data_IF_607010930449
#
_entry.id   IF_607010930449
#
_cell.length_a   1.000
_cell.length_b   1.000
_cell.length_c   1.000
_cell.angle_alpha   90.00
_cell.angle_beta   90.00
_cell.angle_gamma   90.00
#
_symmetry.space_group_name_H-M   'P 1'
#
loop_
_entity.id
_entity.type
_entity.pdbx_description
1 polymer ?
#
# COMPACT_ATOMS: atom_id res chain seq x y z
N UNK A 1 4.11 -75.45 -56.25
CA UNK A 1 3.31 -75.33 -54.67
C UNK A 1 4.51 -74.62 -53.77
N UNK A 2 3.86 -72.84 -53.72
CA UNK A 2 5.02 -72.25 -53.49
C UNK A 2 4.09 -72.00 -51.70
N UNK A 3 5.15 -72.31 -51.16
CA UNK A 3 4.86 -72.00 -49.58
C UNK A 3 4.97 -70.53 -49.13
N UNK A 4 4.11 -69.57 -48.76
CA UNK A 4 4.54 -68.28 -48.17
C UNK A 4 4.89 -69.01 -46.49
N UNK A 5 5.88 -68.10 -46.36
CA UNK A 5 6.13 -67.52 -44.77
C UNK A 5 5.89 -66.48 -44.36
N UNK A 6 5.13 -66.10 -43.85
CA UNK A 6 4.24 -64.74 -43.27
C UNK A 6 5.67 -64.51 -41.79
N UNK A 7 6.30 -63.64 -42.29
CA UNK A 7 6.97 -62.85 -41.37
C UNK A 7 5.99 -61.98 -40.31
N UNK A 8 6.57 -62.55 -39.03
CA UNK A 8 5.46 -61.56 -37.92
C UNK A 8 6.89 -60.00 -37.53
N UNK A 9 6.40 -59.28 -38.18
CA UNK A 9 6.97 -58.18 -37.54
C UNK A 9 6.56 -57.61 -36.26
N UNK A 10 7.41 -57.55 -35.32
CA UNK A 10 6.93 -57.54 -33.54
C UNK A 10 7.45 -56.08 -33.77
N UNK A 11 6.63 -54.80 -33.53
CA UNK A 11 7.13 -53.32 -33.50
C UNK A 11 7.00 -53.74 -31.88
N UNK A 12 8.42 -53.57 -31.22
CA UNK A 12 8.45 -53.05 -29.74
C UNK A 12 8.00 -51.26 -29.29
N UNK A 13 6.73 -51.43 -28.67
CA UNK A 13 6.49 -49.57 -28.87
C UNK A 13 7.40 -49.28 -27.33
N UNK A 14 8.20 -48.48 -27.41
CA UNK A 14 9.64 -48.50 -26.21
C UNK A 14 8.80 -46.89 -25.72
N UNK A 15 7.64 -47.00 -24.69
CA UNK A 15 6.99 -45.73 -24.10
C UNK A 15 8.58 -45.34 -23.08
N UNK A 16 9.00 -44.04 -23.45
CA UNK A 16 9.57 -43.43 -22.60
C UNK A 16 8.74 -42.49 -22.19
N UNK A 17 8.95 -42.91 -20.72
CA UNK A 17 7.60 -42.12 -20.06
C UNK A 17 8.85 -40.22 -19.45
N UNK A 18 9.29 -39.59 -19.73
CA UNK A 18 9.35 -38.38 -19.25
C UNK A 18 8.35 -38.23 -18.41
N UNK A 19 8.85 -38.13 -17.01
CA UNK A 19 8.63 -37.89 -15.85
C UNK A 19 8.93 -36.20 -15.71
N UNK A 20 8.32 -35.00 -16.09
CA UNK A 20 8.12 -34.06 -16.01
C UNK A 20 8.14 -33.49 -14.24
N UNK A 21 9.10 -33.37 -13.72
CA UNK A 21 9.39 -33.12 -12.71
C UNK A 21 9.38 -31.33 -12.50
N UNK A 22 7.71 -31.07 -12.53
CA UNK A 22 7.70 -29.67 -11.85
C UNK A 22 8.30 -29.39 -10.20
N UNK A 23 9.58 -28.88 -10.66
CA UNK A 23 10.31 -28.12 -9.26
C UNK A 23 9.11 -26.37 -9.52
N UNK A 24 9.09 -26.40 -8.11
CA UNK A 24 7.64 -25.28 -8.17
C UNK A 24 8.79 -24.33 -8.03
N UNK A 25 9.42 -23.49 -8.87
CA UNK A 25 9.35 -22.07 -8.81
C UNK A 25 9.12 -21.35 -8.52
N UNK A 26 8.32 -21.16 -6.77
CA UNK A 26 7.99 -20.29 -6.26
C UNK A 26 9.23 -19.31 -4.92
N UNK A 27 10.54 -19.28 -5.86
CA UNK A 27 11.63 -18.70 -4.99
C UNK A 27 11.70 -17.31 -5.37
N UNK A 28 11.99 -17.19 -6.72
CA UNK A 28 12.17 -15.64 -7.61
C UNK A 28 10.81 -14.97 -7.47
N UNK A 29 9.57 -14.97 -7.53
CA UNK A 29 8.80 -14.08 -7.21
C UNK A 29 8.34 -14.16 -5.66
N UNK A 30 8.21 -14.49 -4.76
CA UNK A 30 8.34 -13.97 -3.41
C UNK A 30 9.26 -13.54 -3.30
N UNK A 31 10.66 -12.85 -3.81
CA UNK A 31 11.97 -12.48 -3.19
C UNK A 31 11.72 -11.13 -4.12
N UNK A 32 10.77 -11.18 -5.23
CA UNK A 32 10.72 -9.86 -5.98
C UNK A 32 9.54 -8.69 -5.39
N UNK A 33 8.49 -9.43 -4.36
CA UNK A 33 7.78 -8.96 -4.30
C UNK A 33 7.91 -8.41 -2.74
N UNK A 34 9.39 -9.33 -2.07
CA UNK A 34 9.53 -8.73 -0.74
C UNK A 34 10.45 -7.46 -0.89
N UNK A 35 11.48 -7.27 -2.14
CA UNK A 35 11.90 -6.02 -2.74
C UNK A 35 10.57 -5.02 -2.52
N UNK A 36 9.92 -5.34 -3.50
CA UNK A 36 8.95 -4.33 -3.77
C UNK A 36 8.30 -4.04 -2.29
N UNK A 37 7.95 -5.06 -1.43
CA UNK A 37 7.64 -4.06 -0.48
C UNK A 37 8.15 -3.64 0.51
N UNK A 38 9.72 -3.79 0.29
CA UNK A 38 10.81 -3.03 1.11
C UNK A 38 10.92 -1.54 0.49
N UNK A 39 11.06 -1.54 -0.77
CA UNK A 39 10.98 -0.39 -1.41
C UNK A 39 9.72 0.55 -1.09
N UNK A 40 8.38 -0.05 -0.67
CA UNK A 40 7.34 1.13 -0.85
C UNK A 40 7.63 1.52 0.50
N UNK A 41 8.30 0.70 1.87
CA UNK A 41 8.63 0.97 2.77
C UNK A 41 9.44 2.04 3.01
N UNK A 42 10.59 1.92 2.58
CA UNK A 42 11.69 3.24 2.28
C UNK A 42 11.33 4.42 1.66
N UNK A 43 10.48 4.41 0.52
CA UNK A 43 9.88 5.23 0.20
C UNK A 43 8.99 6.23 0.79
N UNK A 44 8.16 5.42 1.53
CA UNK A 44 7.00 5.85 2.50
C UNK A 44 8.20 6.73 3.53
N UNK A 45 9.18 6.49 3.92
CA UNK A 45 10.01 7.16 4.85
C UNK A 45 10.40 8.43 3.92
N UNK A 46 10.56 8.71 3.05
CA UNK A 46 11.23 9.74 2.30
C UNK A 46 10.55 10.36 2.25
N UNK A 47 8.89 9.83 1.76
CA UNK A 47 7.31 10.93 1.12
C UNK A 47 8.00 11.62 2.81
N UNK A 48 7.75 10.78 4.04
CA UNK A 48 7.40 11.05 5.90
C UNK A 48 8.18 12.38 5.50
N UNK A 49 9.81 12.18 5.11
CA UNK A 49 10.30 13.34 5.59
C UNK A 49 10.60 14.40 5.31
N UNK A 50 10.02 14.77 4.04
CA UNK A 50 9.56 15.29 2.54
C UNK A 50 8.42 16.11 3.36
N UNK A 51 7.44 15.75 3.55
CA UNK A 51 6.24 16.25 4.68
C UNK A 51 7.10 16.83 5.58
N UNK A 52 7.30 16.48 6.72
CA UNK A 52 7.74 17.06 7.93
C UNK A 52 9.01 18.07 7.73
N UNK A 53 9.79 18.29 6.71
CA UNK A 53 10.27 19.39 6.46
C UNK A 53 9.83 20.86 5.55
N UNK A 54 8.54 19.91 5.00
CA UNK A 54 7.94 21.19 4.18
C UNK A 54 7.02 22.03 4.64
N UNK A 55 7.64 23.24 4.83
CA UNK A 55 6.55 24.65 6.02
C UNK A 55 5.06 24.54 5.43
N UNK A 56 4.55 24.24 4.36
CA UNK A 56 3.50 24.33 3.70
C UNK A 56 2.72 23.02 4.23
N UNK A 57 3.21 22.09 5.09
CA UNK A 57 2.91 20.65 5.68
C UNK A 57 3.08 20.77 7.00
N UNK A 58 3.18 21.82 7.55
CA UNK A 58 4.07 22.53 9.20
C UNK A 58 2.71 21.46 10.03
N UNK A 59 1.53 21.96 9.58
CA UNK A 59 0.03 21.22 10.16
C UNK A 59 0.50 19.51 10.72
N UNK A 60 0.80 18.88 9.71
CA UNK A 60 1.27 17.35 9.49
C UNK A 60 2.61 17.54 10.48
N UNK A 61 3.39 17.63 10.72
CA UNK A 61 4.27 17.65 11.58
C UNK A 61 3.55 17.65 13.24
N UNK A 62 3.27 18.76 13.68
CA UNK A 62 2.43 19.02 14.54
C UNK A 62 0.99 18.05 14.97
N UNK A 63 0.91 17.32 14.42
CA UNK A 63 -0.49 16.20 14.48
C UNK A 63 -0.26 15.25 14.01
N UNK A 64 1.13 14.86 13.49
CA UNK A 64 1.06 13.42 13.34
C UNK A 64 1.44 12.63 14.70
N UNK A 65 2.36 12.95 15.82
CA UNK A 65 2.26 12.37 17.00
C UNK A 65 1.05 12.76 18.25
N UNK A 66 0.46 12.96 17.74
CA UNK A 66 -1.21 13.22 18.40
C UNK A 66 -2.12 12.09 18.06
N UNK A 67 -2.19 12.11 16.77
CA UNK A 67 -3.36 11.31 15.95
C UNK A 67 -3.05 9.31 16.10
N UNK A 68 -4.06 8.67 15.59
CA UNK A 68 -4.23 7.42 15.82
C UNK A 68 -3.43 6.63 15.09
N UNK A 69 -3.39 7.35 13.99
CA UNK A 69 -1.94 6.37 12.81
C UNK A 69 -2.04 7.05 11.33
N UNK A 70 -1.35 6.78 10.54
CA UNK A 70 -1.00 7.22 9.12
C UNK A 70 -0.90 6.44 8.23
N UNK A 71 -1.67 6.55 7.09
CA UNK A 71 -1.70 5.90 5.68
C UNK A 71 -0.51 6.92 5.05
N UNK A 72 0.69 6.21 4.46
CA UNK A 72 1.45 6.88 3.34
C UNK A 72 1.60 6.10 2.38
N UNK A 73 1.30 7.05 1.35
CA UNK A 73 1.23 6.41 -0.21
C UNK A 73 2.22 7.15 -0.91
N UNK A 74 4.03 6.77 -0.97
CA UNK A 74 4.47 7.15 -2.07
C UNK A 74 4.67 7.76 -3.23
N UNK A 75 3.44 6.93 -3.90
CA UNK A 75 3.48 7.55 -5.42
C UNK A 75 2.01 7.07 -5.64
N UNK A 76 0.89 7.89 -5.65
CA UNK A 76 -0.32 7.95 -6.60
C UNK A 76 -0.44 8.30 -7.85
N UNK A 77 -0.25 7.61 -8.67
CA UNK A 77 -0.26 7.98 -10.05
C UNK A 77 -2.15 8.07 -10.43
N UNK A 78 -2.31 9.09 -11.52
CA UNK A 78 -3.81 9.92 -11.69
C UNK A 78 -3.48 9.89 -12.77
N UNK A 79 -4.41 9.05 -14.16
CA UNK A 79 -4.18 9.32 -15.58
C UNK A 79 -5.99 9.26 -15.78
N UNK A 80 -6.00 10.03 -16.74
CA UNK A 80 -7.63 9.76 -17.62
C UNK A 80 -7.15 10.63 -19.06
N UNK A 81 -8.38 10.45 -19.97
CA UNK A 81 -9.19 11.48 -20.67
C UNK A 81 -10.13 12.20 -20.22
N UNK A 82 -11.76 11.28 -20.43
CA UNK A 82 -12.77 11.42 -20.09
C UNK A 82 -12.94 10.66 -18.94
N UNK A 83 -13.03 9.14 -19.04
CA UNK A 83 -12.90 8.57 -17.98
C UNK A 83 -11.40 8.25 -17.23
N UNK A 84 -11.53 8.76 -15.56
CA UNK A 84 -9.93 8.70 -15.34
C UNK A 84 -9.75 7.82 -13.89
N UNK A 85 -8.69 7.77 -13.20
CA UNK A 85 -8.62 6.53 -12.19
C UNK A 85 -7.24 7.53 -11.25
N UNK A 86 -7.47 6.71 -10.02
CA UNK A 86 -5.67 7.14 -9.83
C UNK A 86 -6.13 6.00 -8.79
N UNK A 87 -4.78 5.56 -8.56
CA UNK A 87 -4.03 4.54 -8.14
C UNK A 87 -2.84 4.16 -7.25
N UNK A 88 -2.48 3.51 -6.19
CA UNK A 88 -1.28 3.71 -5.43
C UNK A 88 -1.26 2.39 -4.36
N UNK A 89 -0.25 2.28 -4.14
CA UNK A 89 -0.06 1.44 -2.49
C UNK A 89 1.17 1.65 -1.57
N UNK A 90 0.68 1.71 -0.79
CA UNK A 90 1.75 2.20 0.44
C UNK A 90 1.48 1.18 1.97
N UNK A 91 1.85 2.34 3.28
CA UNK A 91 1.47 1.59 4.60
C UNK A 91 0.91 2.67 5.33
N UNK A 92 0.32 1.47 5.73
CA UNK A 92 -0.63 2.19 7.53
C UNK A 92 0.17 1.58 8.42
N UNK A 93 0.51 2.69 9.85
CA UNK A 93 0.98 2.50 10.52
C UNK A 93 -0.12 3.07 11.97
N UNK A 94 -0.15 2.03 12.86
CA UNK A 94 -1.31 2.86 14.11
C UNK A 94 -0.58 2.99 15.16
N UNK A 95 -0.90 4.13 16.05
CA UNK A 95 -0.33 4.38 17.08
C UNK A 95 -0.74 4.16 18.32
N UNK A 96 -0.23 3.46 19.52
CA UNK A 96 -1.05 2.44 20.46
C UNK A 96 -1.16 3.90 21.82
N UNK A 97 -1.77 3.54 22.59
CA UNK A 97 -1.83 4.39 23.97
C UNK A 97 -0.50 4.96 24.68
N UNK A 98 0.69 4.23 24.31
CA UNK A 98 1.78 4.56 24.56
C UNK A 98 2.65 5.29 23.44
N UNK A 99 2.45 5.62 22.96
CA UNK A 99 2.87 6.49 21.95
C UNK A 99 3.74 5.53 20.76
N UNK A 100 3.77 4.70 20.54
CA UNK A 100 4.48 3.43 20.17
C UNK A 100 3.66 3.47 18.55
N UNK A 101 4.35 3.34 17.84
CA UNK A 101 3.85 3.37 16.32
C UNK A 101 4.49 1.43 15.61
N UNK A 102 2.75 1.28 15.04
CA UNK A 102 3.01 -0.15 15.41
C UNK A 102 4.07 -0.54 13.72
N UNK A 103 3.91 -1.54 13.24
CA UNK A 103 4.81 -2.22 11.96
C UNK A 103 3.67 -1.84 10.73
N UNK A 104 4.42 -1.64 9.75
CA UNK A 104 3.62 -1.40 8.90
C UNK A 104 2.87 -2.27 7.85
N UNK A 105 1.33 -2.37 7.75
CA UNK A 105 0.69 -2.88 7.23
C UNK A 105 0.31 -2.42 5.63
N UNK A 106 0.55 -3.47 4.44
CA UNK A 106 0.35 -2.58 3.29
C UNK A 106 -0.98 -2.62 2.80
N UNK A 107 -1.12 -1.44 2.04
CA UNK A 107 -2.38 -1.35 1.61
C UNK A 107 -2.49 -0.64 0.09
N UNK A 108 -3.22 -0.73 -0.62
CA UNK A 108 -3.59 0.07 -1.79
C UNK A 108 -4.68 0.82 -1.67
N UNK A 109 -4.81 2.02 -2.91
CA UNK A 109 -5.77 2.70 -2.69
C UNK A 109 -6.71 3.04 -4.20
N UNK A 110 -7.47 3.03 -4.46
CA UNK A 110 -7.96 3.42 -6.19
C UNK A 110 -9.21 4.52 -6.13
N UNK A 111 -9.20 5.11 -6.61
CA UNK A 111 -10.47 5.68 -7.21
C UNK A 111 -10.91 5.57 -8.97
N UNK A 112 -11.56 5.95 -9.11
CA UNK A 112 -12.47 6.21 -10.82
C UNK A 112 -13.04 7.97 -10.52
N UNK A 113 -12.76 8.93 -11.59
CA UNK A 113 -13.16 9.80 -11.13
C UNK A 113 -13.40 10.27 -13.06
N UNK A 114 -14.56 11.20 -12.95
CA UNK A 114 -15.13 11.72 -14.72
C UNK A 114 -14.33 12.97 -14.79
N UNK A 115 -13.96 13.34 -15.66
CA UNK A 115 -14.03 14.79 -15.87
C UNK A 115 -12.94 14.92 -17.03
N UNK A 116 -12.80 16.41 -17.65
CA UNK A 116 -11.97 16.32 -19.20
C UNK A 116 -10.50 16.83 -18.58
N UNK A 117 -10.23 15.86 -17.81
CA UNK A 117 -8.48 15.94 -17.73
C UNK A 117 -7.74 15.75 -18.55
N UNK A 118 -7.17 15.97 -19.22
CA UNK A 118 -5.91 15.21 -19.83
C UNK A 118 -4.68 15.44 -19.39
N UNK A 119 -3.94 14.08 -18.99
CA UNK A 119 -2.72 14.29 -18.49
C UNK A 119 -2.13 12.68 -17.36
N UNK A 120 -1.42 13.21 -16.90
CA UNK A 120 -1.03 11.88 -16.04
C UNK A 120 0.14 12.92 -14.70
N UNK A 121 -0.57 12.71 -13.29
CA UNK A 121 0.10 12.99 -12.61
C UNK A 121 0.59 12.12 -11.50
N UNK A 122 1.82 12.23 -10.84
CA UNK A 122 1.90 11.77 -9.75
C UNK A 122 2.18 12.31 -8.46
N UNK A 123 1.50 12.04 -7.18
CA UNK A 123 1.41 12.72 -6.07
C UNK A 123 1.89 12.12 -5.26
N UNK A 124 2.45 12.51 -4.14
CA UNK A 124 2.92 11.67 -2.76
C UNK A 124 1.63 12.16 -1.68
N UNK A 125 1.16 11.19 -0.72
CA UNK A 125 -0.03 11.39 0.05
C UNK A 125 0.60 10.93 1.00
N UNK A 126 -0.28 11.40 2.06
CA UNK A 126 -0.38 11.20 3.74
C UNK A 126 -1.74 11.66 4.09
N UNK A 127 -2.63 10.73 4.54
CA UNK A 127 -3.54 10.67 5.17
C UNK A 127 -3.48 10.47 6.88
N UNK A 128 -3.66 11.29 7.99
CA UNK A 128 -4.03 10.58 9.06
C UNK A 128 -5.28 9.90 9.57
N UNK A 129 -5.23 9.33 10.50
CA UNK A 129 -6.61 8.50 11.02
C UNK A 129 -6.64 9.93 12.40
N UNK A 130 -7.45 10.56 12.46
CA UNK A 130 -7.66 11.32 13.83
C UNK A 130 -8.21 10.72 14.64
N UNK A 131 -9.04 9.65 14.36
CA UNK A 131 -9.79 8.57 15.69
C UNK A 131 -9.58 7.79 15.39
N UNK A 132 -10.11 6.64 17.08
CA UNK A 132 -10.38 5.36 16.93
C UNK A 132 -11.07 4.56 15.26
N UNK A 133 -11.94 5.34 15.73
CA UNK A 133 -12.72 4.81 14.26
C UNK A 133 -12.61 4.85 12.77
N UNK A 134 -11.38 5.74 12.65
CA UNK A 134 -10.07 5.39 11.22
C UNK A 134 -9.88 4.50 11.34
N UNK A 135 -8.93 4.39 12.25
CA UNK A 135 -8.37 2.66 12.59
C UNK A 135 -9.20 1.76 12.70
N UNK A 136 -10.00 1.65 12.73
CA UNK A 136 -10.76 0.39 12.67
C UNK A 136 -11.42 0.12 11.72
N UNK A 137 -11.82 0.99 10.86
CA UNK A 137 -12.30 0.88 9.97
C UNK A 137 -10.80 0.23 8.71
N UNK A 138 -9.84 0.27 8.72
CA UNK A 138 -8.70 0.41 8.45
C UNK A 138 -8.03 -1.14 8.75
N UNK A 139 -9.26 -1.80 9.53
CA UNK A 139 -8.65 -3.08 10.10
C UNK A 139 -9.65 -3.78 9.56
N UNK A 140 -10.52 -3.31 8.33
CA UNK A 140 -11.74 -4.17 7.84
C UNK A 140 -10.75 -4.28 6.09
N UNK A 141 -11.46 -5.37 5.43
CA UNK A 141 -10.78 -5.59 4.49
C UNK A 141 -10.56 -4.05 3.29
N UNK A 142 -11.57 -3.74 3.55
CA UNK A 142 -12.00 -2.78 2.67
C UNK A 142 -12.60 -1.13 3.11
N UNK A 143 -12.32 0.04 2.44
CA UNK A 143 -12.65 1.07 3.20
C UNK A 143 -12.85 1.92 2.07
N UNK A 144 -14.48 2.69 1.95
CA UNK A 144 -14.21 3.49 0.89
C UNK A 144 -14.50 5.19 2.14
N UNK A 145 -13.42 5.90 1.21
CA UNK A 145 -13.76 7.53 1.68
C UNK A 145 -15.03 8.49 1.46
N UNK A 146 -15.45 8.90 2.48
CA UNK A 146 -16.89 9.83 2.02
C UNK A 146 -17.95 9.33 1.73
N UNK A 147 -17.70 7.50 2.30
CA UNK A 147 -19.01 6.73 2.15
C UNK A 147 -18.85 6.52 4.02
N UNK A 148 -18.10 4.86 4.44
CA UNK A 148 -18.04 4.75 5.72
C UNK A 148 -17.49 5.61 6.65
N UNK A 149 -16.62 6.24 6.32
CA UNK A 149 -16.39 7.34 7.24
C UNK A 149 -15.75 8.65 6.11
N UNK A 150 -15.48 9.66 7.17
CA UNK A 150 -15.35 11.16 6.64
C UNK A 150 -13.88 11.60 6.21
N UNK A 151 -13.73 12.03 5.30
CA UNK A 151 -12.20 12.20 4.57
C UNK A 151 -12.46 13.88 4.59
N UNK A 152 -11.36 14.84 4.66
CA UNK A 152 -11.35 16.14 4.51
C UNK A 152 -9.61 16.35 3.92
N UNK A 153 -9.53 17.20 3.19
CA UNK A 153 -8.32 18.25 2.77
C UNK A 153 -7.77 18.25 4.20
N UNK A 154 -6.64 18.41 4.74
CA UNK A 154 -5.76 18.77 5.42
C UNK A 154 -5.66 20.44 5.32
N UNK A 155 -5.45 21.46 6.43
CA UNK A 155 -4.61 22.96 5.59
C UNK A 155 -3.69 22.43 5.10
N UNK A 156 -2.78 23.43 3.94
CA UNK A 156 -2.08 23.56 3.61
C UNK A 156 -1.44 24.79 3.50
N UNK A 157 -0.23 25.56 4.32
CA UNK A 157 -0.07 26.50 3.91
C UNK A 157 1.18 27.14 4.93
N UNK A 158 2.49 27.79 5.47
CA UNK A 158 3.12 28.31 6.27
C UNK A 158 2.23 28.27 7.64
N UNK A 159 2.13 27.78 8.53
CA UNK A 159 0.85 28.51 9.61
C UNK A 159 0.03 28.12 9.72
N UNK A 160 -0.62 27.48 8.83
CA UNK A 160 -2.26 26.84 8.57
C UNK A 160 -2.38 26.38 10.07
N UNK A 161 -3.74 26.83 10.67
CA UNK A 161 -4.69 26.68 11.46
C UNK A 161 -6.07 26.48 11.34
N UNK A 162 -6.30 24.99 10.99
CA UNK A 162 -7.92 24.75 11.10
C UNK A 162 -7.95 23.75 11.91
N UNK A 163 -9.44 23.74 12.78
CA UNK A 163 -9.86 22.99 13.17
C UNK A 163 -10.64 21.69 12.29
N UNK A 164 -9.87 20.54 11.75
CA UNK A 164 -10.55 19.61 10.93
C UNK A 164 -11.32 18.80 11.80
N UNK A 165 -12.36 18.50 11.57
CA UNK A 165 -13.67 17.66 11.91
C UNK A 165 -13.98 16.52 10.80
N UNK A 166 -12.91 15.49 11.11
CA UNK A 166 -13.31 14.24 9.97
C UNK A 166 -12.32 13.12 10.62
N UNK A 167 -12.90 11.78 9.95
CA UNK A 167 -12.27 10.59 9.76
C UNK A 167 -10.50 10.73 10.09
N UNK A 168 -10.93 11.19 8.65
CA UNK A 168 -9.36 11.25 7.73
C UNK A 168 -9.14 12.42 7.68
N UNK A 169 -7.96 12.94 7.98
CA UNK A 169 -7.21 14.14 6.81
C UNK A 169 -6.29 14.08 6.16
N UNK A 170 -6.31 14.43 5.12
CA UNK A 170 -5.45 13.48 3.48
C UNK A 170 -4.67 15.30 3.10
N UNK A 171 -3.47 14.92 2.87
CA UNK A 171 -2.24 15.94 2.39
C UNK A 171 -1.69 15.07 1.01
N UNK A 172 -1.89 16.14 0.30
CA UNK A 172 -1.17 15.20 -1.26
C UNK A 172 0.12 16.36 -1.68
N UNK A 173 1.02 15.94 -2.15
CA UNK A 173 2.15 16.90 -2.87
C UNK A 173 2.37 16.32 -4.07
N UNK A 174 1.76 16.77 -5.22
CA UNK A 174 2.29 17.06 -6.80
C UNK A 174 4.00 17.49 -7.25
N UNK A 175 4.36 16.09 -8.02
CA UNK A 175 5.29 17.47 -8.55
C UNK A 175 5.36 18.32 -9.90
N UNK A 176 5.04 19.33 -9.22
CA UNK A 176 4.84 20.30 -10.65
C UNK A 176 3.89 21.21 -10.60
N UNK A 177 2.28 20.87 -9.86
CA UNK A 177 1.71 22.05 -9.72
C UNK A 177 0.65 21.44 -8.40
N UNK A 178 0.23 22.60 -7.59
CA UNK A 178 -0.47 22.49 -6.53
C UNK A 178 -2.02 22.17 -6.96
N UNK A 179 -2.43 20.78 -6.72
CA UNK A 179 -3.74 20.33 -7.27
C UNK A 179 -4.05 19.12 -6.02
N UNK A 180 -4.66 19.90 -5.52
CA UNK A 180 -5.34 19.49 -4.27
C UNK A 180 -6.05 17.88 -4.95
N UNK A 181 -5.48 16.43 -4.14
CA UNK A 181 -5.85 15.69 -4.18
C UNK A 181 -7.01 15.35 -3.56
N UNK A 182 -8.47 14.80 -4.44
CA UNK A 182 -9.71 14.66 -3.53
C UNK A 182 -9.53 13.27 -3.54
N UNK A 183 -9.72 12.31 -2.03
CA UNK A 183 -9.20 10.96 -2.05
C UNK A 183 -10.94 10.94 -1.87
N UNK A 184 -11.99 11.55 -1.77
CA UNK A 184 -13.83 11.33 -1.98
C UNK A 184 -14.22 10.27 -2.78
N UNK A 185 -14.45 9.34 -2.16
CA UNK A 185 -14.83 8.00 -3.30
C UNK A 185 -13.79 7.25 -3.69
N UNK A 186 -12.49 7.59 -2.55
CA UNK A 186 -11.21 6.59 -3.34
C UNK A 186 -11.83 5.15 -2.52
N UNK A 187 -11.25 3.71 -2.34
CA UNK A 187 -11.48 2.62 -1.94
C UNK A 187 -9.89 2.35 -1.72
N UNK A 188 -9.55 1.91 -0.44
CA UNK A 188 -8.46 1.48 0.01
C UNK A 188 -8.90 -0.31 0.98
N UNK A 189 -7.72 -0.66 0.25
CA UNK A 189 -7.81 -2.54 0.32
C UNK A 189 -7.16 -3.02 0.67
N UNK A 190 -6.63 -4.04 1.74
CA UNK A 190 -5.30 -4.15 2.07
C UNK A 190 -5.22 -5.34 0.79
N UNK A 191 -3.04 -5.15 0.69
CA UNK A 191 -2.50 -5.77 0.40
C UNK A 191 -1.71 -7.11 0.64
N UNK A 192 -2.64 -8.28 0.65
CA UNK A 192 -2.05 -9.48 1.50
C UNK A 192 -0.73 -10.36 0.68
N UNK A 193 -0.65 -9.97 -0.06
CA UNK A 193 0.01 -10.65 -0.97
C UNK A 193 1.79 -9.86 -0.43
N UNK A 194 1.63 -8.59 -0.30
CA UNK A 194 2.74 -7.72 0.15
C UNK A 194 2.91 -7.88 1.81
N UNK A 195 1.99 -7.97 2.49
CA UNK A 195 2.08 -8.24 3.57
C UNK A 195 2.62 -9.71 3.95
N UNK A 196 2.23 -10.67 3.12
CA UNK A 196 3.06 -11.83 3.04
C UNK A 196 4.19 -12.34 2.64
N UNK A 197 4.51 -11.11 1.43
CA UNK A 197 6.02 -11.37 1.12
C UNK A 197 6.83 -10.23 2.14
N UNK A 198 6.31 -9.03 3.05
CA UNK A 198 7.43 -8.33 3.69
C UNK A 198 7.38 -9.34 5.45
N UNK A 199 6.14 -10.02 5.50
CA UNK A 199 6.68 -10.96 6.55
C UNK A 199 7.00 -12.62 6.80
N UNK A 200 6.83 -12.74 5.66
CA UNK A 200 7.14 -14.14 5.63
C UNK A 200 6.39 -15.26 5.89
N UNK A 201 5.22 -14.78 6.00
CA UNK A 201 3.35 -15.38 6.63
C UNK A 201 2.45 -14.28 6.03
N UNK A 202 1.18 -15.22 6.16
CA UNK A 202 0.11 -14.74 5.85
C UNK A 202 -0.53 -14.06 7.24
N UNK A 203 -0.46 -12.51 7.54
CA UNK A 203 -0.80 -11.92 8.62
C UNK A 203 -2.08 -10.85 7.83
N UNK A 204 -3.58 -10.56 8.70
CA UNK A 204 -3.96 -9.69 8.53
C UNK A 204 -3.65 -8.33 9.16
N UNK A 205 -4.24 -7.27 8.79
CA UNK A 205 -3.88 -5.99 9.34
C UNK A 205 -4.26 -6.09 11.10
N UNK A 206 -4.97 -6.63 11.23
CA UNK A 206 -5.18 -6.82 12.87
C UNK A 206 -3.55 -7.34 13.46
N UNK A 207 -3.31 -8.40 12.98
CA UNK A 207 -2.49 -9.41 13.66
C UNK A 207 -0.81 -8.59 13.40
N UNK A 208 -1.26 -7.86 12.40
CA UNK A 208 0.10 -6.64 11.91
C UNK A 208 0.41 -5.37 13.27
N UNK A 209 -0.93 -4.63 13.22
CA UNK A 209 -0.72 -3.50 13.98
C UNK A 209 -1.21 -3.89 15.30
N UNK A 210 -2.10 -4.13 15.58
CA UNK A 210 -2.79 -4.72 17.23
C UNK A 210 -2.20 -5.72 17.87
N UNK A 211 -2.28 -6.98 16.80
CA UNK A 211 -1.85 -8.09 18.15
C UNK A 211 -0.31 -8.15 17.82
N UNK A 212 0.27 -7.36 17.17
CA UNK A 212 2.03 -7.39 17.43
C UNK A 212 2.59 -8.37 17.44
N UNK A 213 1.39 -9.69 15.78
CA UNK A 213 2.33 -10.71 15.46
C UNK A 213 3.15 -11.03 14.56
N UNK A 214 3.46 -9.61 13.44
CA UNK A 214 4.62 -9.42 13.03
C UNK A 214 6.21 -8.64 13.47
N UNK A 215 6.97 -8.98 13.35
CA UNK A 215 8.47 -7.86 13.42
C UNK A 215 9.12 -7.91 11.87
N UNK A 216 9.30 -6.61 11.30
CA UNK A 216 10.09 -6.58 10.02
C UNK A 216 11.36 -5.54 10.63
N UNK A 217 12.77 -5.68 10.94
CA UNK A 217 13.60 -5.01 11.05
C UNK A 217 13.65 -3.65 9.99
N UNK A 218 13.73 -4.33 8.74
CA UNK A 218 13.63 -3.44 7.62
C UNK A 218 12.31 -1.99 7.70
N UNK A 219 11.59 -2.04 8.60
CA UNK A 219 9.86 -0.90 8.91
C UNK A 219 11.10 -0.13 10.01
N UNK A 220 12.26 -0.43 10.78
CA UNK A 220 13.02 0.88 11.95
C UNK A 220 13.15 1.90 11.31
N UNK A 221 13.72 2.36 10.61
CA UNK A 221 13.42 3.45 9.78
C UNK A 221 12.33 4.40 9.65
N UNK A 222 11.69 3.94 9.23
CA UNK A 222 10.57 4.86 9.00
C UNK A 222 9.92 5.11 10.53
N UNK A 223 9.75 4.05 11.39
CA UNK A 223 8.82 4.30 13.02
C UNK A 223 9.99 5.36 13.48
N UNK A 224 11.02 5.02 13.61
CA UNK A 224 11.94 6.20 13.97
C UNK A 224 11.64 7.71 13.17
N UNK A 225 11.51 7.87 12.07
CA UNK A 225 10.83 9.22 11.52
C UNK A 225 9.83 9.41 12.26
N UNK A 226 9.02 8.75 12.13
CA UNK A 226 7.79 9.04 12.64
C UNK A 226 7.82 9.52 14.05
N UNK A 227 9.14 9.00 14.97
CA UNK A 227 9.23 9.30 16.20
C UNK A 227 9.49 10.76 16.53
N UNK A 228 9.97 11.52 14.79
CA UNK A 228 10.93 12.24 15.49
C UNK A 228 9.99 13.56 14.83
N UNK A 229 8.85 13.69 14.80
CA UNK A 229 7.80 14.74 14.52
C UNK A 229 7.62 15.00 15.35
N UNK A 230 7.57 16.41 15.51
CA UNK A 230 7.09 17.44 17.12
C UNK A 230 5.80 17.20 17.15
#
# INVERSE_FOLDING_TARGET
>A
MKSHKSVRLISGIVILSVVFTLASTAGPVMAADKEEAQGIVDKAKVTLEEFLRDKNYSWVNEHINKEKGVLIYPQVLKAGFILGGSGGTGVFLARNAKGEWSQPAFYTMGSVSFGLQIGGEAAEVIVLCMNQKAVDALMTSKVKFGGDTSIALGPVGAGAKSNVVADFVSFAKSKGLYAGLNLDGSVVDVREGLNQAYYGKSLTPIQIVVEKKATNPGSSALRAALKKAK
#
